data_IF_812444407564
#
_entry.id   IF_812444407564
#
_cell.length_a   1.000
_cell.length_b   1.000
_cell.length_c   1.000
_cell.angle_alpha   90.00
_cell.angle_beta   90.00
_cell.angle_gamma   90.00
#
_symmetry.space_group_name_H-M   'P 1'
#
loop_
_entity.id
_entity.type
_entity.pdbx_description
1 polymer ?
2 non-polymer ?
3 non-polymer ?
4 non-polymer ?
5 water ?
#
# COMPACT_ATOMS: atom_id res chain seq x y z
N UNK A 2 36.17 -2.52 -13.12
CA UNK A 2 34.80 -2.36 -12.62
C UNK A 2 34.63 -3.20 -11.37
N UNK A 3 33.59 -2.89 -10.59
CA UNK A 3 33.22 -3.57 -9.40
C UNK A 3 31.72 -3.48 -9.12
N UNK A 4 31.18 -4.53 -8.52
CA UNK A 4 29.80 -4.50 -8.08
C UNK A 4 29.64 -3.57 -6.91
N UNK A 5 28.81 -2.54 -7.02
CA UNK A 5 28.49 -1.69 -5.91
C UNK A 5 27.27 -2.11 -5.11
N UNK A 6 26.31 -2.73 -5.82
CA UNK A 6 25.12 -3.27 -5.17
C UNK A 6 24.57 -4.39 -6.06
N UNK A 7 23.92 -5.36 -5.42
CA UNK A 7 23.33 -6.43 -6.24
C UNK A 7 22.25 -7.08 -5.42
N UNK A 8 21.12 -7.42 -6.09
CA UNK A 8 20.09 -8.23 -5.47
C UNK A 8 19.37 -8.99 -6.59
N UNK A 9 18.83 -10.14 -6.24
CA UNK A 9 18.26 -10.97 -7.28
C UNK A 9 17.23 -11.85 -6.57
N UNK A 10 16.28 -12.39 -7.35
CA UNK A 10 15.29 -13.32 -6.78
C UNK A 10 14.12 -13.55 -7.74
N UNK A 11 12.98 -13.85 -7.10
CA UNK A 11 11.79 -14.20 -7.87
C UNK A 11 10.71 -13.13 -7.59
N UNK A 12 10.17 -12.62 -8.69
CA UNK A 12 9.09 -11.63 -8.67
C UNK A 12 7.79 -12.27 -9.18
N UNK A 13 6.68 -11.64 -8.85
CA UNK A 13 5.36 -11.97 -9.42
C UNK A 13 4.98 -13.38 -9.09
N UNK A 14 5.30 -13.87 -7.89
CA UNK A 14 4.86 -15.20 -7.46
C UNK A 14 3.47 -15.10 -6.86
N UNK A 15 2.50 -15.64 -7.59
CA UNK A 15 1.10 -15.67 -7.13
C UNK A 15 0.87 -16.79 -6.13
N UNK A 16 0.25 -16.55 -5.00
CA UNK A 16 0.05 -17.52 -3.93
C UNK A 16 -1.37 -17.45 -3.42
N UNK A 17 -2.08 -18.55 -3.38
CA UNK A 17 -3.36 -18.68 -2.71
C UNK A 17 -3.20 -19.63 -1.52
N UNK A 18 -3.90 -19.36 -0.47
CA UNK A 18 -4.01 -20.32 0.64
C UNK A 18 -5.44 -20.35 1.15
N UNK A 19 -5.92 -21.56 1.48
CA UNK A 19 -7.22 -21.76 2.08
C UNK A 19 -7.09 -22.32 3.49
N UNK A 20 -7.89 -21.86 4.40
CA UNK A 20 -8.07 -22.40 5.74
C UNK A 20 -9.47 -23.00 5.81
N UNK A 21 -9.57 -24.23 6.29
CA UNK A 21 -10.88 -24.89 6.39
C UNK A 21 -11.11 -25.20 7.87
N UNK A 22 -12.20 -24.70 8.47
CA UNK A 22 -12.53 -25.02 9.87
C UNK A 22 -13.32 -26.33 9.84
N UNK A 23 -12.72 -27.32 10.51
CA UNK A 23 -13.34 -28.64 10.63
C UNK A 23 -14.63 -28.55 11.41
N UNK A 24 -14.65 -27.75 12.47
CA UNK A 24 -15.85 -27.78 13.31
C UNK A 24 -17.06 -27.26 12.55
N UNK A 25 -16.80 -26.20 11.78
CA UNK A 25 -17.88 -25.36 11.29
C UNK A 25 -18.09 -25.44 9.78
N UNK A 26 -17.08 -25.83 9.02
CA UNK A 26 -17.10 -25.94 7.58
C UNK A 26 -16.90 -24.61 6.85
N UNK A 27 -16.70 -23.52 7.55
CA UNK A 27 -16.32 -22.19 7.13
C UNK A 27 -14.88 -22.25 6.60
N UNK A 28 -14.74 -21.79 5.37
CA UNK A 28 -13.47 -21.69 4.65
C UNK A 28 -13.09 -20.21 4.55
N UNK A 29 -11.80 -19.93 4.61
CA UNK A 29 -11.30 -18.56 4.48
C UNK A 29 -10.16 -18.59 3.48
N UNK A 30 -10.16 -17.68 2.52
CA UNK A 30 -9.09 -17.65 1.51
C UNK A 30 -8.23 -16.40 1.62
N UNK A 31 -6.99 -16.55 1.18
CA UNK A 31 -5.97 -15.53 1.13
C UNK A 31 -5.28 -15.61 -0.21
N UNK A 32 -5.03 -14.48 -0.87
CA UNK A 32 -4.30 -14.48 -2.10
C UNK A 32 -3.35 -13.28 -2.17
N UNK A 33 -2.16 -13.54 -2.66
CA UNK A 33 -1.12 -12.52 -2.66
C UNK A 33 -0.28 -12.67 -3.89
N UNK A 34 0.54 -11.66 -4.18
CA UNK A 34 1.63 -11.72 -5.12
C UNK A 34 2.90 -11.34 -4.37
N UNK A 35 3.91 -12.20 -4.47
CA UNK A 35 5.12 -12.10 -3.64
C UNK A 35 6.32 -11.90 -4.51
N UNK A 36 7.25 -11.03 -4.04
CA UNK A 36 8.56 -10.87 -4.58
C UNK A 36 9.61 -11.02 -3.45
N UNK A 37 10.60 -11.84 -3.70
CA UNK A 37 11.71 -11.98 -2.75
C UNK A 37 12.99 -11.73 -3.51
N UNK A 38 13.78 -10.73 -3.10
CA UNK A 38 15.09 -10.44 -3.62
C UNK A 38 16.17 -10.53 -2.51
N UNK A 39 17.23 -11.25 -2.82
CA UNK A 39 18.31 -11.50 -1.89
C UNK A 39 19.56 -10.70 -2.21
N UNK A 40 20.26 -10.32 -1.10
CA UNK A 40 21.60 -9.76 -1.17
C UNK A 40 22.57 -10.59 -0.30
N UNK A 41 23.83 -10.51 -0.69
CA UNK A 41 24.84 -11.18 0.16
C UNK A 41 26.15 -11.20 -0.58
N UNK A 42 26.90 -12.27 -0.24
CA UNK A 42 28.20 -12.48 -0.86
C UNK A 42 27.99 -13.19 -2.18
N UNK A 43 27.42 -12.47 -3.13
CA UNK A 43 26.99 -12.99 -4.41
C UNK A 43 27.63 -12.34 -5.61
N UNK A 44 28.53 -11.39 -5.39
CA UNK A 44 29.13 -10.61 -6.44
C UNK A 44 29.84 -11.46 -7.48
N UNK A 45 30.41 -12.61 -7.09
CA UNK A 45 31.14 -13.45 -8.03
C UNK A 45 30.25 -14.16 -9.06
N UNK A 46 28.96 -14.18 -8.75
CA UNK A 46 28.05 -14.69 -9.80
C UNK A 46 28.00 -13.73 -10.98
N UNK A 47 28.21 -12.43 -10.67
CA UNK A 47 28.24 -11.41 -11.71
C UNK A 47 29.60 -11.29 -12.39
N UNK A 48 30.67 -11.36 -11.58
CA UNK A 48 31.98 -10.99 -12.10
C UNK A 48 32.78 -12.19 -12.61
N UNK A 49 32.46 -13.40 -12.16
CA UNK A 49 33.32 -14.57 -12.44
C UNK A 49 32.50 -15.77 -12.88
N UNK A 50 31.23 -15.59 -13.22
CA UNK A 50 30.37 -16.67 -13.67
C UNK A 50 30.31 -17.75 -12.60
N UNK A 51 30.35 -17.42 -11.34
CA UNK A 51 30.36 -18.40 -10.25
C UNK A 51 28.95 -18.55 -9.69
N UNK A 52 28.25 -19.58 -10.20
CA UNK A 52 26.86 -19.80 -9.85
C UNK A 52 26.70 -20.51 -8.53
N UNK A 53 27.85 -20.96 -7.96
CA UNK A 53 27.75 -21.65 -6.68
C UNK A 53 27.16 -20.85 -5.56
N UNK A 54 27.25 -19.50 -5.67
CA UNK A 54 26.69 -18.60 -4.71
C UNK A 54 25.20 -18.25 -4.89
N UNK A 55 24.64 -18.81 -5.99
CA UNK A 55 23.24 -18.51 -6.30
C UNK A 55 22.25 -19.54 -5.73
N UNK A 56 21.37 -19.09 -4.88
CA UNK A 56 20.14 -19.81 -4.50
C UNK A 56 19.23 -19.60 -5.72
N UNK A 57 18.95 -20.58 -6.55
CA UNK A 57 18.19 -20.37 -7.80
C UNK A 57 16.84 -19.70 -7.50
N UNK A 58 16.46 -18.82 -8.49
CA UNK A 58 15.18 -18.13 -8.27
C UNK A 58 14.00 -19.10 -8.20
N UNK A 59 14.12 -20.22 -8.93
CA UNK A 59 13.11 -21.28 -8.83
C UNK A 59 13.02 -21.89 -7.45
N UNK A 60 14.20 -21.99 -6.77
CA UNK A 60 14.21 -22.45 -5.38
C UNK A 60 13.62 -21.46 -4.40
N UNK A 61 13.84 -20.16 -4.69
CA UNK A 61 13.17 -19.10 -3.94
C UNK A 61 11.64 -19.24 -4.04
N UNK A 62 11.20 -19.47 -5.28
CA UNK A 62 9.75 -19.74 -5.51
C UNK A 62 9.23 -20.90 -4.67
N UNK A 63 9.95 -22.03 -4.80
CA UNK A 63 9.56 -23.19 -3.98
C UNK A 63 9.47 -22.87 -2.49
N UNK A 64 10.46 -22.09 -2.03
CA UNK A 64 10.51 -21.72 -0.60
C UNK A 64 9.34 -20.87 -0.15
N UNK A 65 8.90 -19.97 -1.07
CA UNK A 65 7.69 -19.21 -0.81
C UNK A 65 6.48 -20.12 -0.57
N UNK A 66 6.28 -21.08 -1.49
CA UNK A 66 5.19 -22.02 -1.29
C UNK A 66 5.26 -22.88 -0.02
N UNK A 67 6.48 -23.38 0.20
CA UNK A 67 6.71 -24.19 1.43
C UNK A 67 6.47 -23.41 2.70
N UNK A 68 6.91 -22.13 2.68
CA UNK A 68 6.74 -21.30 3.87
C UNK A 68 5.26 -21.01 4.12
N UNK A 69 4.52 -20.75 3.01
CA UNK A 69 3.08 -20.59 3.10
C UNK A 69 2.33 -21.85 3.59
N UNK A 70 2.87 -23.01 3.27
CA UNK A 70 2.25 -24.27 3.72
C UNK A 70 2.45 -24.47 5.23
N UNK A 71 3.61 -24.03 5.71
CA UNK A 71 4.00 -24.30 7.09
C UNK A 71 3.68 -23.18 8.07
N UNK A 72 3.16 -22.02 7.66
CA UNK A 72 2.94 -20.86 8.49
C UNK A 72 1.69 -20.08 8.12
N UNK A 73 1.17 -19.27 9.01
CA UNK A 73 0.06 -18.38 8.64
C UNK A 73 0.59 -17.39 7.58
N UNK A 74 -0.30 -17.07 6.63
CA UNK A 74 0.08 -16.07 5.63
C UNK A 74 -0.45 -14.68 6.03
N UNK A 75 -1.11 -14.59 7.15
CA UNK A 75 -1.66 -13.33 7.65
C UNK A 75 -1.18 -13.10 9.08
N UNK A 76 -0.94 -11.88 9.58
CA UNK A 76 -0.93 -10.67 8.74
C UNK A 76 0.27 -10.70 7.82
N UNK A 77 0.28 -10.04 6.68
CA UNK A 77 1.36 -10.11 5.74
C UNK A 77 2.71 -9.63 6.28
N UNK A 78 2.66 -8.71 7.26
CA UNK A 78 3.89 -8.30 7.96
C UNK A 78 4.58 -9.49 8.64
N UNK A 79 3.77 -10.36 9.23
CA UNK A 79 4.33 -11.57 9.87
C UNK A 79 4.87 -12.54 8.84
N UNK A 80 4.06 -12.87 7.83
CA UNK A 80 4.49 -13.80 6.80
C UNK A 80 5.76 -13.37 6.13
N UNK A 81 5.82 -12.06 5.77
CA UNK A 81 7.00 -11.50 5.15
C UNK A 81 8.27 -11.61 5.99
N UNK A 82 8.04 -11.40 7.31
CA UNK A 82 9.16 -11.52 8.26
C UNK A 82 9.65 -12.95 8.40
N UNK A 83 8.71 -13.91 8.47
CA UNK A 83 9.12 -15.31 8.54
C UNK A 83 9.91 -15.68 7.32
N UNK A 84 9.41 -15.31 6.13
CA UNK A 84 10.03 -15.63 4.87
C UNK A 84 11.40 -15.04 4.72
N UNK A 85 11.60 -13.74 5.03
CA UNK A 85 12.87 -13.10 4.92
C UNK A 85 13.90 -13.66 5.91
N UNK A 86 13.42 -13.88 7.11
CA UNK A 86 14.30 -14.48 8.15
C UNK A 86 14.82 -15.84 7.70
N UNK A 87 13.96 -16.63 7.05
CA UNK A 87 14.40 -17.94 6.58
C UNK A 87 15.64 -17.81 5.74
N UNK A 88 15.68 -16.93 4.74
CA UNK A 88 16.78 -16.86 3.83
C UNK A 88 18.10 -16.42 4.48
N UNK A 89 18.04 -15.43 5.34
CA UNK A 89 19.30 -14.99 5.96
C UNK A 89 19.75 -16.04 7.00
N UNK A 90 18.89 -16.81 7.58
CA UNK A 90 19.34 -17.84 8.53
C UNK A 90 19.79 -19.12 7.84
N UNK A 91 19.12 -19.53 6.76
CA UNK A 91 19.40 -20.79 6.10
C UNK A 91 20.74 -20.71 5.38
N UNK A 92 21.08 -19.58 4.76
CA UNK A 92 22.21 -19.42 3.88
C UNK A 92 23.22 -18.49 4.54
N UNK A 93 24.40 -19.04 4.89
CA UNK A 93 25.36 -18.21 5.60
C UNK A 93 25.71 -16.94 4.81
N UNK A 94 25.84 -17.04 3.50
CA UNK A 94 26.33 -15.97 2.67
C UNK A 94 25.24 -15.01 2.17
N UNK A 95 24.02 -15.27 2.55
CA UNK A 95 22.92 -14.33 2.25
C UNK A 95 22.72 -13.48 3.49
N UNK A 96 22.81 -12.16 3.28
CA UNK A 96 22.77 -11.23 4.39
C UNK A 96 21.60 -10.28 4.41
N UNK A 97 20.76 -10.30 3.36
CA UNK A 97 19.53 -9.52 3.42
C UNK A 97 18.49 -10.18 2.53
N UNK A 98 17.25 -10.09 2.95
CA UNK A 98 16.11 -10.54 2.17
C UNK A 98 15.04 -9.46 2.13
N UNK A 99 14.64 -9.13 0.92
CA UNK A 99 13.71 -8.03 0.68
C UNK A 99 12.39 -8.62 0.18
N UNK A 100 11.39 -8.60 0.97
CA UNK A 100 10.13 -9.29 0.68
C UNK A 100 9.02 -8.26 0.45
N UNK A 101 8.45 -8.27 -0.76
CA UNK A 101 7.30 -7.43 -1.04
C UNK A 101 6.07 -8.29 -1.24
N UNK A 102 4.97 -7.96 -0.61
CA UNK A 102 3.74 -8.71 -0.71
C UNK A 102 2.62 -7.74 -1.04
N UNK A 103 1.86 -8.07 -2.04
CA UNK A 103 0.60 -7.46 -2.44
C UNK A 103 -0.53 -8.40 -2.05
N UNK A 104 -1.44 -8.04 -1.17
CA UNK A 104 -2.58 -8.83 -0.78
C UNK A 104 -3.80 -8.43 -1.57
N UNK A 105 -4.47 -9.36 -2.18
CA UNK A 105 -5.66 -9.16 -3.01
C UNK A 105 -6.90 -9.38 -2.20
N UNK A 106 -7.99 -8.67 -2.46
CA UNK A 106 -9.19 -8.83 -1.66
C UNK A 106 -10.05 -9.99 -2.12
N UNK A 107 -10.37 -10.83 -1.17
CA UNK A 107 -11.40 -11.86 -1.31
C UNK A 107 -12.32 -11.73 -0.11
N UNK A 108 -13.39 -10.95 -0.27
CA UNK A 108 -14.31 -10.65 0.81
C UNK A 108 -15.44 -11.68 0.78
N UNK A 109 -15.75 -12.26 1.94
CA UNK A 109 -16.83 -13.24 2.01
C UNK A 109 -18.15 -12.69 1.45
N UNK A 110 -18.85 -13.43 0.58
CA UNK A 110 -20.15 -13.01 0.14
C UNK A 110 -21.23 -13.11 1.19
N UNK A 111 -22.18 -12.19 1.17
CA UNK A 111 -23.41 -12.38 1.95
C UNK A 111 -24.48 -12.72 0.92
N UNK A 112 -25.12 -13.84 1.15
CA UNK A 112 -26.19 -14.36 0.32
C UNK A 112 -27.47 -14.43 1.15
N UNK A 113 -28.49 -13.76 0.64
CA UNK A 113 -29.74 -13.70 1.42
C UNK A 113 -29.46 -13.21 2.84
N UNK A 114 -28.52 -12.29 2.96
CA UNK A 114 -28.19 -11.66 4.21
C UNK A 114 -27.40 -12.49 5.19
N UNK A 115 -26.87 -13.63 4.74
CA UNK A 115 -26.06 -14.42 5.66
C UNK A 115 -24.69 -14.68 5.04
N UNK A 116 -23.62 -14.58 5.81
CA UNK A 116 -22.28 -14.83 5.24
C UNK A 116 -22.14 -16.26 4.75
N UNK A 117 -21.63 -16.42 3.53
CA UNK A 117 -21.50 -17.74 2.89
C UNK A 117 -20.22 -18.41 3.35
N UNK A 118 -20.24 -19.71 3.66
CA UNK A 118 -19.04 -20.39 4.16
C UNK A 118 -17.85 -20.54 3.25
N UNK A 119 -17.86 -20.43 1.97
CA UNK A 119 -16.85 -20.64 0.98
C UNK A 119 -16.97 -19.92 -0.38
N UNK A 120 -17.64 -18.77 -0.37
CA UNK A 120 -17.76 -17.96 -1.58
C UNK A 120 -17.36 -16.51 -1.33
N UNK A 121 -16.58 -15.94 -2.26
CA UNK A 121 -15.92 -14.67 -2.07
C UNK A 121 -15.99 -13.81 -3.31
N UNK A 122 -15.88 -12.50 -3.05
CA UNK A 122 -15.91 -11.51 -4.12
C UNK A 122 -14.71 -10.58 -4.02
N UNK A 123 -14.16 -10.22 -5.17
CA UNK A 123 -13.14 -9.18 -5.22
C UNK A 123 -13.84 -7.81 -5.15
N UNK A 124 -14.01 -7.22 -3.98
CA UNK A 124 -14.63 -5.88 -3.86
C UNK A 124 -13.48 -4.86 -4.00
N UNK A 125 -13.12 -4.60 -5.23
CA UNK A 125 -12.07 -3.70 -5.63
C UNK A 125 -10.69 -4.21 -5.60
N UNK A 126 -9.94 -3.40 -6.42
CA UNK A 126 -8.55 -3.60 -6.69
C UNK A 126 -7.77 -2.87 -5.57
N UNK A 127 -8.40 -2.32 -4.56
CA UNK A 127 -7.63 -1.84 -3.41
C UNK A 127 -6.75 -2.97 -2.88
N UNK A 128 -5.50 -2.69 -2.58
CA UNK A 128 -4.54 -3.65 -2.09
C UNK A 128 -4.12 -3.25 -0.70
N UNK A 129 -3.69 -4.26 0.07
CA UNK A 129 -2.96 -4.10 1.31
C UNK A 129 -1.59 -4.68 1.06
N UNK A 130 -0.50 -3.98 1.29
CA UNK A 130 0.83 -4.35 0.95
C UNK A 130 1.79 -4.30 2.15
N UNK A 131 2.89 -5.03 2.01
CA UNK A 131 4.04 -4.84 2.88
C UNK A 131 5.31 -4.89 2.10
N UNK A 132 6.33 -4.17 2.58
CA UNK A 132 7.70 -4.25 2.24
C UNK A 132 8.49 -4.60 3.51
N UNK A 133 9.06 -5.80 3.52
CA UNK A 133 9.78 -6.29 4.72
C UNK A 133 11.21 -6.50 4.32
N UNK A 134 12.13 -5.73 4.91
CA UNK A 134 13.55 -5.85 4.67
C UNK A 134 14.21 -6.48 5.90
N UNK A 135 14.70 -7.70 5.69
CA UNK A 135 15.34 -8.48 6.78
C UNK A 135 16.79 -8.45 6.48
N UNK A 136 17.56 -7.74 7.34
CA UNK A 136 18.95 -7.45 7.13
C UNK A 136 19.79 -7.98 8.31
N UNK A 137 20.72 -8.87 7.96
CA UNK A 137 21.52 -9.57 8.96
C UNK A 137 22.27 -8.51 9.76
N UNK A 138 22.08 -8.64 11.08
CA UNK A 138 22.69 -7.71 11.99
C UNK A 138 21.84 -6.48 12.27
N UNK A 139 20.82 -6.17 11.48
CA UNK A 139 20.10 -4.93 11.59
C UNK A 139 18.58 -5.12 11.66
N UNK A 140 18.14 -6.30 12.07
CA UNK A 140 16.75 -6.55 12.33
C UNK A 140 15.86 -6.58 11.06
N UNK A 141 14.65 -6.16 11.31
CA UNK A 141 13.56 -6.19 10.31
C UNK A 141 12.87 -4.84 10.22
N UNK A 142 12.96 -4.27 9.02
CA UNK A 142 12.34 -2.98 8.71
C UNK A 142 11.06 -3.19 7.89
N UNK A 143 9.91 -2.81 8.37
CA UNK A 143 8.63 -3.03 7.74
C UNK A 143 7.94 -1.71 7.37
N UNK A 144 7.50 -1.63 6.11
CA UNK A 144 6.61 -0.56 5.63
C UNK A 144 5.30 -1.22 5.24
N UNK A 145 4.19 -0.87 5.82
CA UNK A 145 2.88 -1.37 5.57
C UNK A 145 2.10 -0.35 4.72
N UNK A 146 1.23 -0.77 3.81
CA UNK A 146 0.51 0.27 3.08
C UNK A 146 -0.83 -0.27 2.61
N UNK A 147 -1.70 0.68 2.27
CA UNK A 147 -2.90 0.42 1.50
C UNK A 147 -2.74 1.26 0.22
N UNK A 148 -3.22 0.76 -0.92
CA UNK A 148 -3.11 1.40 -2.20
C UNK A 148 -4.30 1.07 -3.11
N UNK A 149 -4.48 1.95 -4.12
CA UNK A 149 -5.59 1.71 -5.03
C UNK A 149 -6.94 1.93 -4.39
N UNK A 150 -7.06 2.69 -3.31
CA UNK A 150 -8.32 3.10 -2.67
C UNK A 150 -8.80 4.37 -3.36
N UNK A 151 -9.75 4.23 -4.27
CA UNK A 151 -10.21 5.30 -5.16
C UNK A 151 -11.49 5.91 -4.63
N UNK A 152 -11.45 7.24 -4.40
CA UNK A 152 -12.52 7.97 -3.72
C UNK A 152 -12.81 9.28 -4.52
N UNK A 153 -14.01 9.79 -4.28
CA UNK A 153 -14.44 11.07 -4.85
C UNK A 153 -15.40 11.74 -3.86
N UNK A 154 -15.22 13.06 -3.73
CA UNK A 154 -16.21 13.89 -3.01
C UNK A 154 -16.62 14.99 -4.01
N UNK A 155 -17.91 15.30 -3.98
CA UNK A 155 -18.50 16.14 -5.01
C UNK A 155 -18.56 17.61 -4.61
N UNK A 156 -18.22 17.95 -3.38
CA UNK A 156 -18.19 19.31 -2.83
C UNK A 156 -17.34 19.27 -1.57
N UNK A 157 -17.19 20.41 -0.89
CA UNK A 157 -16.36 20.51 0.33
C UNK A 157 -14.89 20.23 0.01
N UNK A 158 -14.48 20.75 -1.13
CA UNK A 158 -13.10 20.89 -1.53
C UNK A 158 -12.90 22.27 -2.13
N UNK A 159 -11.86 22.94 -1.75
CA UNK A 159 -11.49 24.29 -2.20
C UNK A 159 -10.06 24.35 -2.64
N UNK A 160 -9.72 25.34 -3.45
CA UNK A 160 -8.33 25.62 -3.74
C UNK A 160 -8.20 27.07 -4.21
N UNK A 161 -7.78 27.91 -3.27
CA UNK A 161 -7.58 29.33 -3.53
C UNK A 161 -6.41 29.79 -2.71
N UNK A 162 -5.88 30.96 -3.00
CA UNK A 162 -4.80 31.53 -2.21
C UNK A 162 -3.44 31.05 -2.61
N UNK A 163 -3.34 30.37 -3.75
CA UNK A 163 -2.07 29.89 -4.23
C UNK A 163 -1.30 31.01 -4.92
N UNK A 164 -0.02 30.85 -5.16
CA UNK A 164 0.84 31.82 -5.79
C UNK A 164 0.35 32.11 -7.18
N UNK A 165 0.28 33.39 -7.54
CA UNK A 165 -0.13 33.84 -8.86
C UNK A 165 0.96 34.71 -9.47
N UNK A 166 1.46 34.40 -10.62
CA UNK A 166 2.45 35.10 -11.40
C UNK A 166 2.20 34.90 -12.91
N UNK A 167 3.17 35.21 -13.75
CA UNK A 167 2.98 35.22 -15.19
C UNK A 167 2.87 33.82 -15.78
N UNK A 168 3.06 32.79 -14.96
CA UNK A 168 2.84 31.41 -15.40
C UNK A 168 1.47 30.90 -15.01
N UNK A 169 0.66 31.66 -14.31
CA UNK A 169 -0.57 31.21 -13.71
C UNK A 169 -1.82 31.53 -14.51
N UNK A 170 -2.61 30.49 -14.81
CA UNK A 170 -3.91 30.70 -15.43
C UNK A 170 -5.04 30.15 -14.60
N UNK A 171 -4.77 29.24 -13.64
CA UNK A 171 -5.81 28.58 -12.90
C UNK A 171 -6.69 29.53 -12.11
N UNK A 172 -8.00 29.45 -12.19
CA UNK A 172 -8.92 30.24 -11.41
C UNK A 172 -9.02 29.67 -10.00
N UNK A 173 -9.02 30.57 -9.01
CA UNK A 173 -9.33 30.18 -7.65
C UNK A 173 -10.71 29.58 -7.58
N UNK A 174 -10.98 28.61 -6.72
CA UNK A 174 -12.26 28.00 -6.51
C UNK A 174 -12.56 27.75 -5.02
N UNK A 175 -13.80 27.94 -4.65
CA UNK A 175 -14.34 27.67 -3.34
C UNK A 175 -15.25 26.46 -3.29
N UNK A 176 -15.37 25.75 -4.47
CA UNK A 176 -16.19 24.54 -4.46
C UNK A 176 -15.82 23.73 -5.69
N UNK A 177 -15.10 22.62 -5.56
CA UNK A 177 -14.63 21.77 -6.62
C UNK A 177 -14.82 20.29 -6.16
N UNK A 178 -14.70 19.46 -7.19
CA UNK A 178 -14.61 18.01 -6.98
C UNK A 178 -13.18 17.66 -6.55
N UNK A 179 -13.07 16.73 -5.62
CA UNK A 179 -11.79 16.14 -5.29
C UNK A 179 -11.87 14.60 -5.40
N UNK A 180 -11.01 14.04 -6.24
CA UNK A 180 -10.90 12.59 -6.37
C UNK A 180 -9.43 12.19 -6.40
N UNK A 181 -9.16 11.02 -5.79
CA UNK A 181 -7.80 10.52 -5.71
C UNK A 181 -7.81 8.99 -5.60
N UNK A 182 -6.61 8.45 -5.80
CA UNK A 182 -6.28 7.06 -5.52
C UNK A 182 -5.33 7.07 -4.32
N UNK A 183 -5.78 6.58 -3.17
CA UNK A 183 -4.97 6.71 -1.96
C UNK A 183 -3.85 5.66 -1.89
N UNK A 184 -2.63 6.12 -1.74
CA UNK A 184 -1.45 5.29 -1.44
C UNK A 184 -0.92 5.80 -0.10
N UNK A 185 -1.12 5.06 0.96
CA UNK A 185 -0.73 5.46 2.33
C UNK A 185 0.19 4.40 2.91
N UNK A 186 1.32 4.79 3.47
CA UNK A 186 2.34 3.88 4.01
C UNK A 186 2.66 4.25 5.45
N UNK A 187 2.69 3.30 6.39
CA UNK A 187 3.14 3.54 7.74
C UNK A 187 4.40 2.73 7.92
N UNK A 188 5.45 3.37 8.38
CA UNK A 188 6.76 2.79 8.60
C UNK A 188 6.94 2.47 10.08
N UNK A 189 7.13 1.18 10.39
CA UNK A 189 7.30 0.69 11.75
C UNK A 189 8.70 1.00 12.29
N UNK A 190 8.70 1.20 13.63
CA UNK A 190 9.94 1.10 14.38
C UNK A 190 10.72 -0.11 13.91
N UNK A 191 12.02 -0.04 13.82
CA UNK A 191 12.84 -1.21 13.49
C UNK A 191 12.55 -2.28 14.53
N UNK A 192 12.43 -3.51 14.11
CA UNK A 192 12.25 -4.69 14.95
C UNK A 192 13.57 -5.41 14.99
N UNK A 193 13.93 -5.98 16.19
CA UNK A 193 15.23 -6.60 16.30
C UNK A 193 15.36 -7.97 15.63
N UNK A 194 14.21 -8.57 15.26
CA UNK A 194 14.19 -9.89 14.64
C UNK A 194 12.76 -10.39 14.62
N UNK A 195 12.61 -11.66 14.26
CA UNK A 195 11.29 -12.25 14.13
C UNK A 195 10.49 -12.34 15.40
N UNK A 196 11.16 -12.56 16.54
CA UNK A 196 10.43 -12.60 17.79
C UNK A 196 9.71 -11.28 18.10
N UNK A 197 10.41 -10.17 17.88
CA UNK A 197 9.74 -8.89 18.16
C UNK A 197 8.57 -8.65 17.21
N UNK A 198 8.72 -9.04 15.95
CA UNK A 198 7.54 -8.95 15.05
C UNK A 198 6.37 -9.75 15.57
N UNK A 199 6.65 -10.99 16.00
CA UNK A 199 5.62 -11.84 16.53
C UNK A 199 4.91 -11.20 17.72
N UNK A 200 5.72 -10.53 18.55
CA UNK A 200 5.16 -9.95 19.77
C UNK A 200 4.12 -8.87 19.49
N UNK A 201 4.12 -8.33 18.27
CA UNK A 201 3.24 -7.23 17.95
C UNK A 201 2.13 -7.64 16.99
N UNK A 202 1.95 -8.93 16.75
CA UNK A 202 1.08 -9.35 15.64
C UNK A 202 -0.28 -8.70 15.61
N UNK A 203 -1.06 -8.58 16.65
CA UNK A 203 -2.37 -7.92 16.57
C UNK A 203 -2.28 -6.48 16.10
N UNK A 204 -1.19 -5.77 16.31
CA UNK A 204 -1.08 -4.35 15.93
C UNK A 204 -1.08 -4.18 14.40
N UNK A 205 -0.70 -5.22 13.64
CA UNK A 205 -0.65 -5.02 12.18
C UNK A 205 -2.07 -4.89 11.63
N UNK A 206 -2.99 -5.78 11.90
CA UNK A 206 -4.35 -5.63 11.37
C UNK A 206 -5.00 -4.39 11.98
N UNK A 207 -4.75 -4.10 13.25
CA UNK A 207 -5.39 -2.93 13.87
C UNK A 207 -4.92 -1.62 13.25
N UNK A 208 -3.66 -1.51 12.94
CA UNK A 208 -3.11 -0.26 12.39
C UNK A 208 -3.54 -0.10 10.94
N UNK A 209 -3.61 -1.16 10.16
CA UNK A 209 -4.18 -1.10 8.81
C UNK A 209 -5.62 -0.63 8.92
N UNK A 210 -6.43 -1.17 9.79
CA UNK A 210 -7.81 -0.72 9.95
C UNK A 210 -7.87 0.75 10.34
N UNK A 211 -7.03 1.16 11.27
CA UNK A 211 -7.06 2.57 11.68
C UNK A 211 -6.72 3.45 10.51
N UNK A 212 -5.68 3.10 9.76
CA UNK A 212 -5.23 3.93 8.65
C UNK A 212 -6.37 4.08 7.64
N UNK A 213 -7.06 3.00 7.34
CA UNK A 213 -8.13 3.04 6.35
C UNK A 213 -9.26 3.89 6.86
N UNK A 214 -9.67 3.71 8.09
CA UNK A 214 -10.74 4.41 8.76
C UNK A 214 -10.47 5.91 8.81
N UNK A 215 -9.27 6.28 9.20
CA UNK A 215 -8.88 7.67 9.33
C UNK A 215 -8.90 8.30 7.94
N UNK A 216 -8.38 7.57 6.97
CA UNK A 216 -8.33 8.09 5.61
C UNK A 216 -9.70 8.41 5.10
N UNK A 217 -10.63 7.49 5.19
CA UNK A 217 -11.97 7.66 4.65
C UNK A 217 -12.71 8.74 5.41
N UNK A 218 -12.66 8.76 6.73
CA UNK A 218 -13.42 9.74 7.51
C UNK A 218 -12.86 11.13 7.31
N UNK A 219 -11.57 11.32 7.29
CA UNK A 219 -11.00 12.64 7.06
C UNK A 219 -11.25 13.11 5.66
N UNK A 220 -11.15 12.23 4.66
CA UNK A 220 -11.49 12.62 3.29
C UNK A 220 -12.95 13.09 3.24
N UNK A 221 -13.87 12.36 3.83
CA UNK A 221 -15.28 12.67 3.74
C UNK A 221 -15.65 13.92 4.50
N UNK A 222 -14.98 14.19 5.63
CA UNK A 222 -15.43 15.23 6.54
C UNK A 222 -14.63 16.50 6.44
N UNK A 223 -13.41 16.51 5.94
CA UNK A 223 -12.57 17.71 5.90
C UNK A 223 -13.11 18.65 4.84
N UNK A 224 -13.38 19.90 5.21
CA UNK A 224 -13.70 20.93 4.20
C UNK A 224 -12.32 21.39 3.77
N UNK A 225 -11.84 20.71 2.73
CA UNK A 225 -10.46 20.65 2.31
C UNK A 225 -9.94 21.94 1.73
N UNK A 226 -8.85 22.49 2.21
CA UNK A 226 -8.16 23.67 1.70
C UNK A 226 -7.23 23.35 0.56
N UNK A 227 -6.83 22.07 0.47
CA UNK A 227 -5.90 21.51 -0.48
C UNK A 227 -5.69 20.02 -0.18
N UNK A 228 -5.15 19.33 -1.19
CA UNK A 228 -4.79 17.92 -0.94
C UNK A 228 -3.71 17.88 0.16
N UNK A 229 -2.78 18.79 0.11
CA UNK A 229 -1.68 18.92 1.09
C UNK A 229 -2.23 18.93 2.50
N UNK A 230 -3.20 19.69 2.89
CA UNK A 230 -3.71 20.06 4.17
C UNK A 230 -4.54 18.86 4.60
N UNK A 231 -5.30 18.24 3.69
CA UNK A 231 -6.11 17.11 4.08
C UNK A 231 -5.25 15.87 4.37
N UNK A 232 -4.27 15.60 3.54
CA UNK A 232 -3.47 14.40 3.75
C UNK A 232 -2.69 14.56 5.04
N UNK A 233 -2.27 15.76 5.42
CA UNK A 233 -1.49 15.96 6.65
C UNK A 233 -2.37 15.60 7.81
N UNK A 234 -3.65 15.96 7.82
CA UNK A 234 -4.56 15.64 8.91
C UNK A 234 -4.69 14.14 9.09
N UNK A 235 -4.71 13.42 7.94
CA UNK A 235 -4.78 11.96 8.02
C UNK A 235 -3.55 11.37 8.70
N UNK A 236 -2.39 11.82 8.27
CA UNK A 236 -1.14 11.30 8.81
C UNK A 236 -1.03 11.61 10.31
N UNK A 237 -1.34 12.82 10.72
CA UNK A 237 -1.22 13.14 12.14
C UNK A 237 -2.09 12.25 12.96
N UNK A 238 -3.32 11.96 12.56
CA UNK A 238 -4.15 11.11 13.36
C UNK A 238 -3.63 9.68 13.45
N UNK A 239 -3.10 9.16 12.35
CA UNK A 239 -2.62 7.78 12.41
C UNK A 239 -1.44 7.73 13.36
N UNK A 240 -0.53 8.71 13.33
CA UNK A 240 0.61 8.66 14.23
C UNK A 240 0.11 8.71 15.69
N UNK A 241 -0.93 9.44 15.95
CA UNK A 241 -1.39 9.62 17.32
C UNK A 241 -2.02 8.33 17.83
N UNK A 242 -2.40 7.41 16.96
CA UNK A 242 -3.11 6.20 17.34
C UNK A 242 -2.28 4.92 17.30
N UNK A 243 -1.01 5.01 16.99
CA UNK A 243 -0.11 3.86 17.05
C UNK A 243 1.30 4.31 17.33
N UNK A 244 1.76 4.16 18.59
CA UNK A 244 3.10 4.65 18.93
C UNK A 244 4.27 3.94 18.28
N UNK A 245 4.01 2.72 17.76
CA UNK A 245 5.07 1.95 17.17
C UNK A 245 5.33 2.29 15.69
N UNK A 246 4.52 3.17 15.12
CA UNK A 246 4.81 3.75 13.82
C UNK A 246 5.70 4.99 13.96
N UNK A 247 6.69 5.13 13.16
CA UNK A 247 7.58 6.30 13.13
C UNK A 247 7.15 7.36 12.14
N UNK A 248 6.70 6.97 10.93
CA UNK A 248 6.24 7.94 9.95
C UNK A 248 5.04 7.38 9.19
N UNK A 249 4.27 8.30 8.62
CA UNK A 249 3.19 8.01 7.70
C UNK A 249 3.45 8.81 6.44
N UNK A 250 3.42 8.18 5.27
CA UNK A 250 3.66 8.77 3.98
C UNK A 250 2.38 8.67 3.13
N UNK A 251 1.96 9.75 2.50
CA UNK A 251 0.86 9.69 1.53
C UNK A 251 1.40 10.08 0.17
N UNK A 252 0.87 9.45 -0.88
CA UNK A 252 1.10 9.83 -2.26
C UNK A 252 -0.27 9.87 -2.92
N UNK A 253 -0.73 11.08 -3.29
CA UNK A 253 -2.09 11.26 -3.77
C UNK A 253 -2.11 11.98 -5.08
N UNK A 254 -2.63 11.41 -6.17
CA UNK A 254 -2.91 12.17 -7.36
C UNK A 254 -4.15 13.01 -7.17
N UNK A 255 -4.15 14.19 -7.80
CA UNK A 255 -5.37 15.00 -7.91
C UNK A 255 -5.95 14.71 -9.30
N UNK A 256 -7.01 13.89 -9.29
CA UNK A 256 -7.58 13.37 -10.57
C UNK A 256 -8.62 14.40 -10.99
N UNK A 257 -8.25 15.28 -11.89
CA UNK A 257 -9.05 16.48 -12.13
C UNK A 257 -10.37 16.21 -12.85
N UNK A 258 -11.40 16.93 -12.42
CA UNK A 258 -12.72 16.95 -13.05
C UNK A 258 -12.94 18.40 -13.54
N UNK A 259 -12.92 18.64 -14.82
CA UNK A 259 -13.05 20.01 -15.33
C UNK A 259 -14.50 20.38 -15.61
N UNK A 260 -14.86 21.62 -15.27
CA UNK A 260 -16.13 22.19 -15.72
C UNK A 260 -16.13 22.21 -17.25
N UNK A 261 -17.39 22.17 -17.76
CA UNK A 261 -17.66 22.31 -19.19
C UNK A 261 -18.61 23.49 -19.44
N UNK A 262 -18.07 24.52 -20.02
CA UNK A 262 -18.86 25.69 -20.41
C UNK A 262 -19.70 25.33 -21.64
N UNK A 263 -21.02 25.35 -21.46
CA UNK A 263 -21.94 25.06 -22.52
C UNK A 263 -22.73 26.29 -22.94
N UNK A 264 -22.34 27.48 -22.51
CA UNK A 264 -23.13 28.70 -22.78
C UNK A 264 -23.16 29.05 -24.24
N UNK A 265 -22.25 28.54 -25.03
CA UNK A 265 -22.24 28.68 -26.49
C UNK A 265 -23.42 27.96 -27.12
N UNK A 266 -24.07 27.04 -26.44
CA UNK A 266 -25.21 26.27 -26.89
C UNK A 266 -26.47 26.63 -26.14
N UNK A 267 -27.29 27.42 -26.84
CA UNK A 267 -28.60 27.82 -26.32
C UNK A 267 -28.51 28.47 -24.93
N UNK A 268 -27.39 29.14 -24.63
CA UNK A 268 -27.15 29.75 -23.34
C UNK A 268 -27.19 28.83 -22.15
N UNK A 269 -26.93 27.52 -22.35
CA UNK A 269 -26.90 26.58 -21.24
C UNK A 269 -25.91 26.99 -20.14
N UNK A 270 -26.37 26.91 -18.94
CA UNK A 270 -25.58 27.29 -17.76
C UNK A 270 -25.14 26.01 -17.02
N UNK A 271 -23.83 25.78 -17.13
CA UNK A 271 -23.22 24.58 -16.54
C UNK A 271 -21.93 24.89 -15.81
N UNK A 272 -21.75 26.10 -15.30
CA UNK A 272 -20.53 26.46 -14.60
C UNK A 272 -20.91 27.05 -13.25
N UNK A 273 -19.90 27.10 -12.37
CA UNK A 273 -20.17 27.59 -11.04
C UNK A 273 -21.29 26.86 -10.36
N UNK A 274 -22.27 27.59 -9.81
CA UNK A 274 -23.33 26.97 -9.07
C UNK A 274 -24.24 26.08 -9.94
N UNK A 275 -24.19 26.34 -11.23
CA UNK A 275 -25.03 25.59 -12.15
C UNK A 275 -24.30 24.38 -12.71
N UNK A 276 -23.05 24.13 -12.28
CA UNK A 276 -22.26 23.04 -12.85
C UNK A 276 -22.84 21.69 -12.45
N UNK A 277 -23.22 20.89 -13.44
CA UNK A 277 -23.77 19.56 -13.25
C UNK A 277 -22.93 18.53 -14.02
N UNK A 278 -22.55 18.81 -15.24
CA UNK A 278 -21.83 17.85 -16.08
C UNK A 278 -20.37 18.31 -16.19
N UNK A 279 -19.47 17.38 -15.91
CA UNK A 279 -18.03 17.62 -15.90
C UNK A 279 -17.30 16.63 -16.79
N UNK A 280 -16.11 17.01 -17.20
CA UNK A 280 -15.21 16.18 -17.98
C UNK A 280 -14.10 15.65 -17.08
N UNK A 281 -14.14 14.39 -16.67
CA UNK A 281 -13.00 13.78 -15.93
C UNK A 281 -11.80 13.77 -16.85
N UNK A 282 -10.64 14.20 -16.36
CA UNK A 282 -9.40 14.27 -17.11
C UNK A 282 -8.50 13.09 -16.79
N UNK A 283 -8.10 12.30 -17.77
CA UNK A 283 -7.25 11.16 -17.51
C UNK A 283 -5.83 11.61 -17.21
N UNK A 284 -5.32 12.60 -17.91
CA UNK A 284 -3.99 13.15 -17.69
C UNK A 284 -4.03 14.59 -18.19
N UNK A 285 -3.15 15.44 -17.72
CA UNK A 285 -2.20 15.20 -16.62
C UNK A 285 -2.91 15.18 -15.30
N UNK A 286 -2.15 14.99 -14.22
CA UNK A 286 -2.70 14.99 -12.89
C UNK A 286 -1.72 15.59 -11.89
N UNK A 287 -2.27 16.40 -10.97
CA UNK A 287 -1.41 16.79 -9.84
C UNK A 287 -1.00 15.53 -9.09
N UNK A 288 0.15 15.63 -8.43
CA UNK A 288 0.71 14.54 -7.61
C UNK A 288 1.24 15.20 -6.31
N UNK A 289 0.69 14.81 -5.19
CA UNK A 289 1.02 15.45 -3.92
C UNK A 289 1.55 14.39 -2.97
N UNK A 290 2.74 14.66 -2.39
CA UNK A 290 3.37 13.69 -1.48
C UNK A 290 3.78 14.34 -0.17
N UNK A 291 3.72 13.59 0.93
CA UNK A 291 4.14 14.05 2.24
C UNK A 291 4.66 12.85 3.02
N UNK A 292 5.72 13.00 3.79
CA UNK A 292 6.15 12.06 4.85
C UNK A 292 6.05 12.81 6.20
N UNK A 293 5.25 12.33 7.08
CA UNK A 293 4.96 12.96 8.36
C UNK A 293 5.56 12.08 9.46
N UNK A 294 6.31 12.69 10.37
CA UNK A 294 6.93 12.09 11.54
C UNK A 294 6.47 12.83 12.79
N UNK A 295 7.06 12.44 13.92
CA UNK A 295 6.62 13.07 15.18
C UNK A 295 7.53 14.27 15.47
N UNK A 296 6.94 15.26 16.12
CA UNK A 296 7.72 16.43 16.48
C UNK A 296 8.63 16.11 17.70
#
# INVERSE_FOLDING_TARGET
XSAVKAARYGKDNVRVYKVHKDEKTGVQTVYEMTVCVLLEGEIETSYTKADNSVIVATDSIKNTIYITAKQNPVTPPELFGSILGTHFIEKYNHIHAAHVNIVCHRWTRMDIDGKPHPHSFIRDSEEKRNVQVDVVEGKGIDIKSSLSGLTVLKSTNSQFWGFLRDEYTTLKETWDRILSTDVDATWQWKNFSGLQEVRSHVPKFDATWATAREVTLKTFAEDNSASVQATMYKMAEQILARQQLIETVEYSLPNKHYFEIDLSWHKGLQNTGKNAEVFAPQSDPNGLIKCTVGRS
#
